data_IF_300700151076
#
_entry.id   IF_300700151076
#
_cell.length_a   1.000
_cell.length_b   1.000
_cell.length_c   1.000
_cell.angle_alpha   90.00
_cell.angle_beta   90.00
_cell.angle_gamma   90.00
#
_symmetry.space_group_name_H-M   'P 1'
#
loop_
_entity.id
_entity.type
_entity.pdbx_description
1 polymer ?
#
# COMPACT_ATOMS: atom_id res chain seq x y z
N UNK A 1 20.31 -13.44 18.45
CA UNK A 1 20.03 -13.74 17.07
C UNK A 1 21.53 -14.05 16.42
N UNK A 2 21.54 -15.61 15.73
CA UNK A 2 22.54 -16.25 14.86
C UNK A 2 22.21 -14.78 13.78
N UNK A 3 23.84 -14.81 13.92
CA UNK A 3 24.30 -13.69 12.21
C UNK A 3 23.86 -14.88 11.34
N UNK A 4 23.86 -14.48 9.91
CA UNK A 4 23.90 -14.79 8.42
C UNK A 4 25.37 -15.62 8.49
N UNK A 5 25.46 -16.19 7.37
CA UNK A 5 26.99 -17.05 6.93
C UNK A 5 27.38 -15.67 6.13
N UNK A 6 26.69 -14.70 5.11
CA UNK A 6 27.21 -13.64 4.50
C UNK A 6 27.59 -12.48 5.74
N UNK A 7 26.96 -12.44 7.05
CA UNK A 7 27.57 -11.58 7.64
C UNK A 7 28.97 -11.44 8.82
N UNK A 8 28.71 -12.86 8.37
CA UNK A 8 30.50 -13.67 9.31
C UNK A 8 31.19 -13.36 8.23
N UNK A 9 30.78 -14.00 6.68
CA UNK A 9 32.31 -13.76 5.62
C UNK A 9 32.85 -12.03 6.05
N UNK A 10 31.70 -11.35 5.74
CA UNK A 10 32.08 -9.76 5.49
C UNK A 10 32.99 -9.17 6.72
N UNK A 11 32.56 -9.65 7.89
CA UNK A 11 33.27 -9.42 9.26
C UNK A 11 35.16 -10.40 9.51
N UNK A 12 35.19 -11.45 8.65
CA UNK A 12 35.92 -12.08 8.98
C UNK A 12 37.21 -11.12 7.78
N UNK A 13 36.68 -11.10 6.57
CA UNK A 13 37.10 -10.27 5.46
C UNK A 13 38.04 -8.93 6.20
N UNK A 14 36.76 -8.22 6.50
CA UNK A 14 37.17 -6.73 7.36
C UNK A 14 38.54 -7.27 8.41
N UNK A 15 38.48 -8.07 9.28
CA UNK A 15 38.89 -8.33 9.94
C UNK A 15 40.90 -8.64 9.45
N UNK A 16 40.59 -9.17 8.76
CA UNK A 16 42.00 -10.14 7.89
C UNK A 16 42.52 -8.60 7.18
N UNK A 17 41.74 -7.98 6.87
CA UNK A 17 42.16 -6.73 5.76
C UNK A 17 42.01 -7.80 3.85
N UNK A 18 41.08 -8.77 3.88
CA UNK A 18 41.01 -9.78 2.52
C UNK A 18 39.82 -9.25 2.03
N UNK A 19 40.05 -9.22 0.65
CA UNK A 19 38.76 -8.92 -0.31
C UNK A 19 37.63 -10.22 -0.11
N UNK A 20 35.69 -10.36 0.03
CA UNK A 20 35.34 -11.48 0.04
C UNK A 20 34.58 -11.00 -1.49
N UNK A 21 34.19 -12.04 -1.98
CA UNK A 21 32.78 -12.05 -2.96
C UNK A 21 31.78 -11.29 -2.30
N UNK A 22 31.05 -11.55 -1.05
CA UNK A 22 29.93 -11.08 -0.51
C UNK A 22 30.33 -9.46 -0.13
N UNK A 23 31.48 -8.49 -0.56
CA UNK A 23 31.67 -7.53 -0.60
C UNK A 23 31.54 -6.55 -1.98
N UNK A 24 31.23 -6.93 -2.85
CA UNK A 24 30.49 -6.83 -3.92
C UNK A 24 29.15 -7.11 -4.48
N UNK A 25 28.17 -7.68 -3.79
CA UNK A 25 27.13 -7.95 -3.43
C UNK A 25 26.30 -6.53 -3.69
N UNK A 26 25.48 -6.76 -4.08
CA UNK A 26 24.72 -5.28 -4.57
C UNK A 26 23.75 -5.19 -3.04
N UNK A 27 23.79 -4.13 -2.57
CA UNK A 27 23.19 -4.09 -1.06
C UNK A 27 21.57 -3.24 -1.22
N UNK A 28 20.69 -2.80 0.13
CA UNK A 28 19.63 -2.09 -0.74
C UNK A 28 19.97 -0.93 -0.81
N UNK A 29 21.18 -0.24 -0.19
CA UNK A 29 21.53 1.05 -0.21
C UNK A 29 21.71 1.35 -1.67
N UNK A 30 22.13 0.58 -2.52
CA UNK A 30 22.37 0.63 -4.29
C UNK A 30 21.55 0.90 -5.02
N UNK A 31 19.62 0.62 -4.24
CA UNK A 31 19.01 0.45 -4.82
C UNK A 31 17.90 1.48 -4.21
N UNK A 32 18.41 2.02 -3.08
CA UNK A 32 18.29 3.63 -2.31
C UNK A 32 17.18 4.54 -2.51
N UNK A 33 17.78 5.15 -3.97
CA UNK A 33 16.81 6.17 -4.54
C UNK A 33 15.26 5.81 -5.01
N UNK A 34 15.18 4.63 -5.21
CA UNK A 34 13.72 4.37 -5.29
C UNK A 34 12.99 3.09 -5.22
N UNK A 35 12.12 2.37 -4.68
CA UNK A 35 11.90 1.50 -4.17
C UNK A 35 11.33 0.52 -5.00
N UNK A 36 11.67 -0.56 -5.62
CA UNK A 36 11.82 -1.49 -6.25
C UNK A 36 10.95 -2.60 -6.63
N UNK A 37 10.23 -2.56 -6.35
CA UNK A 37 8.58 -3.26 -5.99
C UNK A 37 8.03 -2.56 -7.05
N UNK A 38 7.37 -3.62 -7.85
CA UNK A 38 6.15 -3.22 -8.75
C UNK A 38 4.72 -2.59 -8.16
N UNK A 39 4.65 -1.33 -8.06
CA UNK A 39 3.23 -0.87 -7.83
C UNK A 39 2.13 -1.02 -8.56
N UNK A 40 1.27 -2.10 -8.08
CA UNK A 40 -0.23 -2.69 -8.45
C UNK A 40 -0.71 -1.40 -8.23
N UNK A 41 -2.11 -0.98 -8.78
CA UNK A 41 -3.24 -0.75 -8.37
C UNK A 41 -4.40 -1.32 -7.89
N UNK A 42 -4.99 -1.14 -7.12
CA UNK A 42 -5.90 -2.07 -5.89
C UNK A 42 -6.89 -2.32 -6.94
N UNK A 43 -7.39 -3.76 -6.61
CA UNK A 43 -8.24 -4.65 -7.70
C UNK A 43 -9.37 -3.82 -7.58
N UNK A 44 -10.46 -4.11 -7.92
CA UNK A 44 -12.00 -3.73 -8.15
C UNK A 44 -12.33 -4.00 -6.97
N UNK A 45 -12.25 -5.29 -6.09
CA UNK A 45 -12.72 -5.89 -5.04
C UNK A 45 -12.10 -4.96 -3.63
N UNK A 46 -11.00 -5.18 -3.66
CA UNK A 46 -10.50 -3.60 -2.58
C UNK A 46 -10.72 -2.33 -2.42
N UNK A 47 -10.83 -1.96 -3.56
CA UNK A 47 -11.59 -0.68 -3.73
C UNK A 47 -13.30 -0.83 -3.33
N UNK A 48 -14.02 -1.78 -3.52
CA UNK A 48 -15.28 -2.23 -2.92
C UNK A 48 -15.30 -1.93 -2.05
N UNK A 49 -15.05 -2.96 -1.23
CA UNK A 49 -14.64 -3.02 0.34
C UNK A 49 -14.23 -2.02 1.08
N UNK A 50 -13.19 -0.96 0.52
CA UNK A 50 -12.56 0.33 1.09
C UNK A 50 -13.71 1.46 1.24
N UNK A 51 -14.50 1.46 2.28
CA UNK A 51 -15.24 2.20 2.63
C UNK A 51 -14.87 3.61 3.29
N UNK A 52 -14.02 4.48 2.44
CA UNK A 52 -13.03 5.69 2.91
C UNK A 52 -14.10 6.68 3.36
N UNK A 53 -15.32 7.09 2.60
CA UNK A 53 -16.12 8.13 3.16
C UNK A 53 -17.89 7.31 3.19
N UNK A 54 -18.10 7.36 4.57
CA UNK A 54 -19.04 6.64 5.29
C UNK A 54 -20.50 7.59 4.59
N UNK A 55 -21.14 7.44 3.63
CA UNK A 55 -22.55 8.01 3.60
C UNK A 55 -23.09 8.31 4.58
N UNK A 56 -23.43 9.41 4.77
CA UNK A 56 -24.69 9.79 6.23
C UNK A 56 -25.92 8.81 6.12
N UNK A 57 -26.37 7.72 5.94
CA UNK A 57 -27.43 6.88 5.89
C UNK A 57 -28.77 8.27 7.02
N UNK A 58 -29.35 8.63 5.92
CA UNK A 58 -30.34 9.72 7.09
C UNK A 58 -31.04 8.81 7.64
N UNK A 59 -30.96 8.43 8.94
CA UNK A 59 -31.58 8.07 9.87
C UNK A 59 -32.90 9.00 10.47
N UNK A 60 -33.93 8.67 9.52
CA UNK A 60 -35.21 9.46 10.12
C UNK A 60 -36.35 9.72 8.99
N UNK A 61 -37.18 8.34 8.78
CA UNK A 61 -38.80 8.55 8.48
C UNK A 61 -38.91 8.90 6.77
N UNK A 62 -39.62 8.03 6.19
CA UNK A 62 -39.86 8.37 4.80
C UNK A 62 -40.18 9.45 4.19
N UNK A 63 -39.12 9.37 2.88
CA UNK A 63 -39.08 10.43 1.76
C UNK A 63 -40.44 10.28 1.03
N UNK A 64 -41.29 11.28 1.57
CA UNK A 64 -42.55 12.07 1.18
C UNK A 64 -42.33 12.95 -0.52
N UNK A 65 -42.51 12.61 -1.59
CA UNK A 65 -42.51 13.17 -2.61
C UNK A 65 -43.85 13.86 -2.94
N UNK A 66 -44.38 14.85 -1.87
CA UNK A 66 -45.47 15.33 -2.37
C UNK A 66 -45.43 17.04 -3.44
N UNK A 67 -46.13 16.61 -4.65
CA UNK A 67 -47.10 17.14 -5.47
C UNK A 67 -47.09 18.47 -5.84
N UNK A 68 -47.06 19.19 -7.16
CA UNK A 68 -47.87 19.81 -7.50
C UNK A 68 -48.67 19.41 -9.15
N UNK A 69 -49.31 18.50 -9.12
CA UNK A 69 -50.03 18.33 -10.02
C UNK A 69 -50.95 19.21 -10.42
N UNK A 70 -50.71 20.59 -11.19
CA UNK A 70 -51.86 21.50 -11.88
C UNK A 70 -52.50 20.78 -12.81
N UNK A 71 -54.05 19.99 -12.29
CA UNK A 71 -54.96 20.11 -12.94
C UNK A 71 -55.80 21.34 -12.76
N UNK A 72 -56.10 21.63 -13.90
CA UNK A 72 -57.36 23.47 -14.18
C UNK A 72 -57.94 22.49 -14.50
N UNK A 73 -59.60 22.05 -13.90
CA UNK A 73 -60.49 22.22 -14.43
C UNK A 73 -60.97 23.21 -14.69
N UNK A 74 -61.68 24.13 -16.00
CA UNK A 74 -62.99 24.50 -16.44
C UNK A 74 -62.62 24.94 -17.40
#
# INVERSE_FOLDING_TARGET
MARTQTQKALRKAERSGQWCPEQSRRVNGDYGALSQHVRLMPTKQEKLQKVKHKKRTQDGGASFYFVYGVRRAV
#
